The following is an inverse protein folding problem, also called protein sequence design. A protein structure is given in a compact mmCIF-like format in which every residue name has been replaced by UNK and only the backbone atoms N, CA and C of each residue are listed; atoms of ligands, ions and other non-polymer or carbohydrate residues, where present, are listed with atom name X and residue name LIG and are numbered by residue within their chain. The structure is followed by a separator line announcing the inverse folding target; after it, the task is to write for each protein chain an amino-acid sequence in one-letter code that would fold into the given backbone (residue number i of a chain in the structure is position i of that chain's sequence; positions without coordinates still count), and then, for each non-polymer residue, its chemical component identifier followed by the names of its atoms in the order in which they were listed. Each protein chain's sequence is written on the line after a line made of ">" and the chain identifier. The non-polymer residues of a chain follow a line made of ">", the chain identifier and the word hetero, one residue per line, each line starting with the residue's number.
data_IF_490761783025
#
_entry.id   IF_490761783025
#
_cell.length_a   1.000
_cell.length_b   1.000
_cell.length_c   1.000
_cell.angle_alpha   90.00
_cell.angle_beta   90.00
_cell.angle_gamma   90.00
#
_symmetry.space_group_name_H-M   'P 1'
#
loop_
_entity.id
_entity.type
_entity.pdbx_description
1 polymer ?
#
# COMPACT_ATOMS: atom_id res chain seq x y z
N UNK A 1 51.82 24.58 -29.42
CA UNK A 1 52.31 23.84 -30.35
C UNK A 1 50.91 22.65 -30.83
N UNK A 2 50.52 22.96 -31.51
CA UNK A 2 50.21 21.37 -32.24
C UNK A 2 49.47 20.04 -31.98
N UNK A 3 48.62 19.60 -32.40
CA UNK A 3 47.57 19.63 -33.49
C UNK A 3 46.34 18.56 -33.50
N UNK A 4 45.41 18.66 -33.66
CA UNK A 4 44.47 18.76 -34.60
C UNK A 4 43.97 17.40 -35.42
N UNK A 5 43.22 16.25 -35.15
CA UNK A 5 42.64 15.92 -36.20
C UNK A 5 41.57 14.91 -35.67
N UNK A 6 40.20 15.41 -35.69
CA UNK A 6 39.26 14.46 -36.11
C UNK A 6 39.07 13.93 -37.80
N UNK A 7 38.18 12.78 -37.54
CA UNK A 7 37.68 12.19 -38.64
C UNK A 7 36.25 11.39 -38.36
N UNK A 8 35.22 12.38 -38.92
CA UNK A 8 33.94 11.46 -39.21
C UNK A 8 33.67 10.62 -40.69
N UNK A 9 33.24 9.99 -40.35
CA UNK A 9 32.39 9.22 -41.44
C UNK A 9 30.98 8.24 -40.92
N UNK A 10 29.84 8.53 -41.65
CA UNK A 10 29.85 8.31 -42.74
C UNK A 10 28.08 7.36 -42.84
N UNK A 11 27.15 7.25 -42.78
CA UNK A 11 25.80 6.88 -42.99
C UNK A 11 26.35 5.30 -43.96
N UNK A 12 25.23 4.60 -43.93
CA UNK A 12 24.43 3.84 -45.26
C UNK A 12 23.51 3.50 -44.81
N UNK A 13 22.64 4.14 -45.60
CA UNK A 13 20.95 3.90 -45.67
C UNK A 13 20.97 2.46 -46.54
N UNK A 14 19.48 2.00 -46.49
CA UNK A 14 19.81 1.03 -47.76
C UNK A 14 17.72 0.52 -47.33
N UNK A 15 16.97 1.30 -48.22
CA UNK A 15 15.92 1.18 -48.29
C UNK A 15 15.62 0.50 -49.68
N UNK A 16 14.68 -0.75 -49.80
CA UNK A 16 14.18 -1.59 -50.56
C UNK A 16 13.04 -1.43 -50.56
N UNK A 17 12.41 -1.22 -51.77
CA UNK A 17 11.41 -1.45 -52.20
C UNK A 17 11.04 -1.93 -53.49
N UNK A 18 9.89 -2.93 -53.58
CA UNK A 18 9.79 -3.73 -54.84
C UNK A 18 8.35 -3.70 -54.35
N UNK A 19 7.65 -2.76 -55.34
CA UNK A 19 5.97 -2.97 -55.89
C UNK A 19 6.15 -3.75 -57.42
N UNK A 20 4.95 -4.14 -57.67
CA UNK A 20 4.35 -5.18 -59.16
C UNK A 20 3.87 -6.32 -58.42
N UNK A 21 2.88 -6.88 -58.99
CA UNK A 21 2.26 -6.37 -60.30
C UNK A 21 0.66 -7.50 -59.99
N UNK A 22 -0.40 -6.90 -60.37
CA UNK A 22 -1.57 -6.97 -60.51
C UNK A 22 -1.73 -8.06 -61.64
N UNK A 23 -2.08 -9.95 -62.15
CA UNK A 23 -3.10 -9.89 -62.58
C UNK A 23 -4.46 -10.77 -62.30
N UNK A 24 -5.48 -10.20 -62.86
CA UNK A 24 -6.62 -11.16 -62.92
C UNK A 24 -6.97 -11.72 -63.73
N UNK A 25 -7.56 -12.93 -63.36
CA UNK A 25 -7.81 -13.87 -64.55
C UNK A 25 -9.43 -14.32 -63.50
N UNK A 26 -10.09 -13.96 -64.14
CA UNK A 26 -11.53 -14.36 -64.18
C UNK A 26 -11.79 -16.13 -64.45
N UNK A 27 -12.42 -16.77 -63.84
CA UNK A 27 -13.39 -17.49 -64.63
C UNK A 27 -13.93 -18.35 -63.73
N UNK A 28 -15.33 -18.12 -64.04
CA UNK A 28 -16.63 -18.92 -63.49
C UNK A 28 -16.49 -20.24 -63.77
N UNK A 29 -17.13 -21.03 -62.42
CA UNK A 29 -17.86 -22.61 -63.02
C UNK A 29 -18.41 -22.87 -61.65
N UNK A 30 -19.41 -22.53 -61.65
CA UNK A 30 -20.29 -24.29 -60.74
C UNK A 30 -20.24 -24.69 -58.89
N UNK A 31 -21.22 -23.54 -58.25
CA UNK A 31 -21.83 -24.34 -57.00
C UNK A 31 -22.08 -25.67 -56.79
N UNK A 32 -22.04 -27.05 -56.09
CA UNK A 32 -23.06 -26.96 -55.16
C UNK A 32 -22.24 -27.08 -53.54
N UNK A 33 -23.15 -27.33 -52.96
CA UNK A 33 -23.41 -27.65 -51.31
C UNK A 33 -22.60 -26.95 -50.14
N UNK A 34 -23.47 -26.70 -49.43
CA UNK A 34 -23.63 -25.94 -48.27
C UNK A 34 -22.94 -27.02 -47.33
N UNK A 35 -22.22 -27.02 -46.57
CA UNK A 35 -21.74 -27.47 -44.97
C UNK A 35 -21.87 -25.83 -44.00
N UNK A 36 -22.93 -26.85 -43.03
CA UNK A 36 -23.16 -25.82 -42.02
C UNK A 36 -21.69 -25.35 -41.14
N UNK A 37 -21.64 -23.79 -41.48
CA UNK A 37 -20.81 -22.85 -40.50
C UNK A 37 -20.67 -23.44 -39.28
N UNK A 38 -20.09 -23.97 -38.31
CA UNK A 38 -20.55 -23.87 -37.17
C UNK A 38 -19.55 -22.77 -36.97
N UNK A 39 -20.28 -21.37 -36.56
CA UNK A 39 -20.12 -20.67 -35.27
C UNK A 39 -19.38 -20.86 -34.09
N UNK A 40 -18.44 -21.23 -33.60
CA UNK A 40 -17.86 -21.12 -32.57
C UNK A 40 -17.46 -20.15 -31.70
N UNK A 41 -18.96 -19.57 -30.97
CA UNK A 41 -18.96 -18.74 -30.25
C UNK A 41 -18.25 -18.45 -28.88
N UNK A 42 -16.88 -18.38 -28.87
CA UNK A 42 -16.19 -18.34 -27.68
C UNK A 42 -16.96 -17.44 -26.98
N UNK A 43 -17.74 -17.87 -25.69
CA UNK A 43 -18.40 -17.57 -24.73
C UNK A 43 -16.99 -17.08 -23.92
N UNK A 44 -16.40 -15.77 -24.11
CA UNK A 44 -15.82 -15.28 -22.68
C UNK A 44 -16.86 -15.48 -21.56
N UNK A 45 -16.64 -16.27 -21.07
CA UNK A 45 -17.00 -16.44 -19.69
C UNK A 45 -16.65 -15.02 -18.85
N UNK A 46 -17.07 -14.21 -18.76
CA UNK A 46 -16.71 -12.63 -18.05
C UNK A 46 -16.95 -13.79 -16.34
N UNK A 47 -16.20 -13.61 -16.07
CA UNK A 47 -15.81 -14.03 -14.40
C UNK A 47 -16.34 -13.06 -13.44
N UNK A 48 -17.57 -13.37 -13.35
CA UNK A 48 -18.14 -12.43 -12.39
C UNK A 48 -17.47 -12.48 -10.95
N UNK A 49 -16.40 -11.51 -10.86
CA UNK A 49 -16.23 -11.00 -9.76
C UNK A 49 -16.76 -10.89 -8.33
N UNK A 50 -16.75 -12.21 -7.75
CA UNK A 50 -18.15 -12.84 -6.65
C UNK A 50 -17.17 -11.16 -5.40
N UNK A 51 -18.17 -10.37 -5.31
CA UNK A 51 -18.46 -9.17 -4.02
C UNK A 51 -18.53 -9.74 -3.24
N UNK A 52 -16.81 -10.14 -2.37
CA UNK A 52 -17.09 -9.91 -1.04
C UNK A 52 -17.80 -9.08 -0.01
N UNK A 53 -18.55 -10.07 0.53
CA UNK A 53 -19.64 -9.28 1.54
C UNK A 53 -18.98 -8.39 2.33
N UNK A 54 -18.54 -6.82 2.20
CA UNK A 54 -18.60 -6.10 3.16
C UNK A 54 -19.33 -6.56 4.37
N UNK A 55 -18.30 -6.78 5.74
CA UNK A 55 -18.84 -6.80 7.45
C UNK A 55 -20.43 -6.27 7.45
N UNK A 56 -21.55 -6.58 7.61
CA UNK A 56 -22.37 -5.80 8.26
C UNK A 56 -22.16 -5.45 9.64
N UNK A 57 -21.20 -4.36 9.91
CA UNK A 57 -21.18 -4.31 11.23
C UNK A 57 -21.39 -3.03 11.71
N UNK A 58 -22.12 -3.29 12.75
CA UNK A 58 -22.78 -1.28 13.45
C UNK A 58 -21.19 -0.79 14.06
N UNK A 59 -20.76 0.39 13.60
CA UNK A 59 -19.15 0.49 13.99
C UNK A 59 -19.72 1.21 15.04
N UNK A 60 -20.67 1.61 15.49
CA UNK A 60 -21.05 2.45 16.99
C UNK A 60 -21.28 1.54 17.78
N UNK A 61 -21.97 0.41 17.68
CA UNK A 61 -21.77 -0.67 19.06
C UNK A 61 -20.58 -1.81 18.55
N UNK A 62 -19.70 -1.95 17.57
CA UNK A 62 -19.31 -2.85 17.95
C UNK A 62 -17.66 -2.76 18.95
N UNK A 63 -17.72 -3.06 19.51
CA UNK A 63 -16.75 -3.20 20.78
C UNK A 63 -14.91 -3.65 19.91
N UNK A 64 -14.65 -4.26 18.79
CA UNK A 64 -13.57 -4.80 18.26
C UNK A 64 -12.86 -3.17 18.42
N UNK A 65 -13.32 -2.18 17.67
CA UNK A 65 -12.86 -0.93 17.49
C UNK A 65 -12.57 0.14 18.75
N UNK A 66 -12.72 -0.25 20.04
CA UNK A 66 -13.34 0.12 21.03
C UNK A 66 -11.69 -0.44 22.21
N UNK A 67 -12.26 -1.71 22.03
CA UNK A 67 -11.25 -2.67 22.86
C UNK A 67 -9.72 -2.61 22.80
N UNK A 68 -8.96 -2.02 23.85
CA UNK A 68 -7.57 -1.52 23.71
C UNK A 68 -6.70 -2.96 23.76
N UNK A 69 -7.50 -4.17 23.66
CA UNK A 69 -6.55 -5.41 23.28
C UNK A 69 -7.00 -5.93 22.05
N UNK A 70 -7.94 -5.53 21.42
CA UNK A 70 -8.62 -6.23 19.96
C UNK A 70 -7.19 -5.61 18.89
N UNK A 71 -6.87 -6.51 18.20
CA UNK A 71 -6.13 -6.20 16.50
C UNK A 71 -7.03 -5.43 15.94
N UNK A 72 -8.63 -5.03 15.96
CA UNK A 72 -9.12 -4.17 15.48
C UNK A 72 -8.93 -3.06 16.24
N UNK A 73 -8.16 -2.67 17.15
CA UNK A 73 -8.63 -1.11 17.65
C UNK A 73 -8.48 0.20 16.66
N UNK A 74 -9.28 0.83 16.29
CA UNK A 74 -9.35 1.80 15.79
C UNK A 74 -8.99 3.08 16.23
N UNK A 75 -7.87 3.80 15.75
CA UNK A 75 -6.90 4.88 15.93
C UNK A 75 -7.22 5.55 15.21
N UNK A 76 -7.57 7.00 14.53
CA UNK A 76 -7.82 7.89 13.89
C UNK A 76 -8.24 9.25 14.70
N UNK A 77 -8.02 9.92 13.47
CA UNK A 77 -8.49 11.47 14.19
C UNK A 77 -10.07 12.40 14.60
N UNK A 78 -10.56 10.53 14.87
CA UNK A 78 -11.37 10.79 15.13
C UNK A 78 -12.06 10.22 16.31
N UNK A 79 -10.93 9.29 16.75
CA UNK A 79 -10.92 8.09 17.89
C UNK A 79 -9.55 8.21 18.29
N UNK A 80 -9.54 8.77 19.64
CA UNK A 80 -7.79 8.76 20.22
C UNK A 80 -7.88 7.60 21.38
N UNK A 81 -6.63 7.51 21.59
CA UNK A 81 -6.36 6.87 23.01
C UNK A 81 -5.95 7.82 24.02
N UNK A 82 -5.97 7.43 25.04
CA UNK A 82 -4.98 8.20 26.35
C UNK A 82 -3.54 8.19 26.05
N UNK A 83 -3.37 9.27 26.24
CA UNK A 83 -2.15 9.24 26.04
C UNK A 83 -1.02 9.01 27.08
N UNK A 84 -1.35 8.16 27.87
CA UNK A 84 -0.28 7.31 28.97
C UNK A 84 -0.89 6.06 28.67
N UNK A 85 -1.92 5.36 27.28
CA UNK A 85 -2.08 4.51 26.92
C UNK A 85 -0.45 3.57 26.23
N UNK A 86 -0.27 2.43 26.89
CA UNK A 86 0.69 1.46 26.96
C UNK A 86 0.34 -0.05 26.45
N UNK A 87 0.17 -0.98 25.18
CA UNK A 87 -0.01 -2.17 25.16
C UNK A 87 0.26 -3.06 26.18
N UNK A 88 0.10 -3.92 26.53
CA UNK A 88 0.57 -5.13 28.08
C UNK A 88 1.78 -5.77 27.61
N UNK A 89 1.13 -6.21 25.96
CA UNK A 89 1.67 -7.27 25.37
C UNK A 89 3.26 -7.01 24.17
N UNK A 90 3.29 -5.58 24.66
CA UNK A 90 4.58 -4.78 23.54
C UNK A 90 6.00 -6.18 23.76
N UNK A 91 6.64 -6.32 22.43
CA UNK A 91 7.85 -7.24 22.18
C UNK A 91 8.52 -6.53 21.43
N UNK A 92 9.69 -6.80 21.47
CA UNK A 92 11.01 -6.31 20.37
C UNK A 92 10.89 -6.80 19.15
N UNK A 93 10.79 -6.54 18.16
CA UNK A 93 10.75 -7.20 16.77
C UNK A 93 11.84 -7.96 16.11
N UNK A 94 12.39 -9.05 16.13
CA UNK A 94 13.19 -9.24 15.64
C UNK A 94 13.50 -9.37 13.85
N UNK A 95 14.11 -8.16 13.27
CA UNK A 95 14.06 -7.68 11.88
C UNK A 95 15.37 -6.95 11.74
N UNK A 96 15.66 -6.70 10.58
CA UNK A 96 16.55 -5.56 9.77
C UNK A 96 15.79 -4.30 10.47
N UNK A 97 16.33 -3.23 10.88
CA UNK A 97 15.99 -1.86 11.58
C UNK A 97 16.46 -0.82 10.30
N UNK A 98 16.16 0.15 10.72
CA UNK A 98 16.96 1.88 10.45
C UNK A 98 17.79 1.71 11.98
N UNK A 99 18.67 1.21 12.25
CA UNK A 99 19.53 1.22 13.57
C UNK A 99 18.68 1.79 15.36
N UNK A 100 17.31 1.32 15.20
CA UNK A 100 16.92 1.99 16.35
C UNK A 100 16.09 0.39 16.20
N UNK A 101 16.05 -0.29 17.83
CA UNK A 101 15.52 -1.08 17.82
C UNK A 101 13.51 -0.80 18.26
N UNK A 102 12.77 -1.19 17.81
CA UNK A 102 11.20 -1.41 17.84
C UNK A 102 10.62 -2.78 18.34
N UNK A 103 9.29 -1.95 18.88
CA UNK A 103 8.76 -2.95 19.73
C UNK A 103 7.25 -2.60 19.06
N UNK A 104 6.37 -4.08 19.01
CA UNK A 104 5.33 -4.07 18.44
C UNK A 104 4.38 -5.24 19.28
N UNK A 105 2.93 -4.98 19.70
CA UNK A 105 2.40 -6.03 19.97
C UNK A 105 2.65 -7.38 19.48
N UNK A 106 2.52 -8.00 20.24
CA UNK A 106 3.04 -9.87 20.35
C UNK A 106 2.66 -10.70 18.68
N UNK A 107 1.50 -10.69 18.28
CA UNK A 107 0.90 -11.02 17.46
C UNK A 107 2.03 -10.10 16.01
N UNK A 108 1.41 -8.85 15.65
CA UNK A 108 2.21 -7.76 15.04
C UNK A 108 3.23 -8.36 15.02
N UNK A 109 4.31 -7.87 15.91
CA UNK A 109 5.45 -8.59 15.62
C UNK A 109 6.21 -9.87 15.28
N UNK A 110 5.31 -11.11 15.51
CA UNK A 110 5.55 -11.82 14.77
C UNK A 110 5.00 -12.10 13.19
N UNK A 111 4.33 -11.45 13.03
CA UNK A 111 3.43 -11.57 11.57
C UNK A 111 4.72 -10.91 10.83
N UNK A 112 4.97 -9.64 11.28
CA UNK A 112 6.17 -8.64 10.68
C UNK A 112 7.83 -9.64 10.24
N UNK A 113 8.05 -10.45 11.61
CA UNK A 113 9.06 -11.43 11.05
C UNK A 113 8.59 -12.77 10.41
N UNK A 114 7.37 -12.72 9.95
CA UNK A 114 7.11 -13.99 8.47
C UNK A 114 7.08 -12.98 7.92
N UNK A 115 6.97 -11.78 7.61
CA UNK A 115 6.65 -10.93 6.44
C UNK A 115 8.24 -10.59 5.99
N UNK A 116 8.76 -10.08 6.68
CA UNK A 116 10.00 -9.73 6.36
C UNK A 116 11.08 -11.36 6.00
N UNK A 117 10.73 -12.26 6.47
CA UNK A 117 11.57 -13.64 6.23
C UNK A 117 11.05 -13.75 4.78
N UNK A 118 9.71 -13.78 4.28
CA UNK A 118 9.24 -14.06 3.15
C UNK A 118 9.72 -12.66 2.09
N UNK A 119 9.65 -12.00 1.77
CA UNK A 119 11.00 -10.37 1.22
C UNK A 119 12.11 -11.12 0.77
N UNK A 120 12.86 -11.64 1.80
CA UNK A 120 14.43 -12.31 2.23
C UNK A 120 14.28 -12.99 0.81
N UNK A 121 13.72 -14.00 1.52
CA UNK A 121 13.62 -15.50 0.45
C UNK A 121 13.48 -14.94 -1.09
N UNK A 122 12.10 -13.93 -1.66
CA UNK A 122 11.83 -13.22 -2.45
C UNK A 122 12.97 -12.35 -3.09
N UNK A 123 14.16 -12.27 -2.41
CA UNK A 123 15.00 -10.97 -2.67
C UNK A 123 14.76 -9.54 -2.79
N UNK A 124 13.90 -9.46 -1.63
CA UNK A 124 13.58 -8.25 -1.45
C UNK A 124 14.12 -7.78 0.06
N UNK A 125 14.76 -6.93 0.19
CA UNK A 125 15.32 -6.15 1.06
C UNK A 125 14.35 -5.11 2.32
N UNK A 126 13.82 -5.55 3.08
CA UNK A 126 13.29 -4.50 4.07
C UNK A 126 13.78 -4.22 4.86
N UNK A 127 13.21 -3.53 5.70
CA UNK A 127 13.53 -2.53 7.17
C UNK A 127 12.44 -1.88 8.44
N UNK A 128 12.40 -2.17 9.07
CA UNK A 128 11.83 -1.34 10.33
C UNK A 128 12.28 -0.34 10.53
N UNK A 129 11.08 0.68 9.84
CA UNK A 129 11.89 2.33 10.09
C UNK A 129 11.16 2.68 11.45
N UNK A 130 10.07 2.18 11.87
CA UNK A 130 9.35 2.62 13.13
C UNK A 130 8.24 1.60 13.87
N UNK A 131 8.08 0.94 15.07
CA UNK A 131 7.07 0.62 15.56
C UNK A 131 6.37 1.30 16.54
N UNK A 132 5.97 0.17 18.14
CA UNK A 132 5.47 1.54 18.73
C UNK A 132 6.05 3.09 19.44
N UNK A 133 5.06 3.65 19.51
CA UNK A 133 5.72 5.12 19.82
C UNK A 133 4.84 5.97 20.98
N UNK A 134 5.24 6.14 22.10
CA UNK A 134 4.46 6.41 23.30
C UNK A 134 3.73 7.51 22.55
N UNK A 135 1.73 8.45 23.34
CA UNK A 135 1.45 8.89 23.20
C UNK A 135 2.57 10.39 23.55
N UNK A 136 3.06 10.18 24.70
CA UNK A 136 3.86 12.17 24.96
C UNK A 136 5.12 11.84 23.83
N UNK A 137 6.00 11.19 23.49
CA UNK A 137 6.51 10.86 22.18
C UNK A 137 6.14 11.65 21.06
N UNK A 138 5.15 11.26 20.97
CA UNK A 138 4.15 11.48 19.58
C UNK A 138 3.85 13.16 19.79
N UNK A 139 3.11 13.40 20.50
CA UNK A 139 3.02 14.89 21.11
C UNK A 139 4.32 15.18 21.03
N UNK A 140 5.27 15.44 21.58
CA UNK A 140 6.50 15.86 21.33
C UNK A 140 7.14 16.10 19.58
N UNK A 141 7.30 15.01 18.67
CA UNK A 141 6.93 14.94 17.49
C UNK A 141 5.81 16.28 16.45
N UNK A 142 4.52 15.65 16.93
CA UNK A 142 3.81 16.81 16.52
C UNK A 142 4.31 18.12 16.49
N UNK A 143 4.65 18.45 18.00
CA UNK A 143 4.75 20.12 17.72
C UNK A 143 6.22 20.43 17.26
N UNK A 144 7.19 19.82 16.90
CA UNK A 144 8.16 19.68 16.23
C UNK A 144 8.09 19.89 14.86
N UNK A 145 7.14 19.16 14.20
CA UNK A 145 6.33 19.28 13.28
C UNK A 145 5.77 20.52 13.15
N UNK A 146 4.60 20.95 13.98
CA UNK A 146 4.14 22.10 13.83
C UNK A 146 5.05 23.52 13.84
N UNK A 147 6.17 23.41 14.72
CA UNK A 147 7.44 24.74 14.65
C UNK A 147 7.70 24.94 13.16
N UNK A 148 8.25 23.59 12.42
CA UNK A 148 8.72 23.52 11.23
C UNK A 148 7.67 23.63 9.80
N UNK A 149 6.77 22.96 10.35
CA UNK A 149 5.80 23.43 8.45
C UNK A 149 4.70 24.24 8.91
N UNK A 150 4.32 24.10 9.98
CA UNK A 150 3.20 24.91 10.61
C UNK A 150 1.89 23.66 10.44
N UNK A 151 0.83 23.70 11.63
CA UNK A 151 -0.08 23.30 12.00
C UNK A 151 -0.89 22.50 10.76
N UNK A 152 -1.52 23.37 9.82
CA UNK A 152 -1.86 22.84 8.53
C UNK A 152 -1.45 21.45 8.44
N UNK A 153 0.11 21.77 7.81
CA UNK A 153 0.60 20.90 6.57
C UNK A 153 1.45 19.39 8.17
N UNK A 154 1.28 19.67 8.77
CA UNK A 154 1.32 18.75 10.39
C UNK A 154 0.24 17.93 10.58
N UNK A 155 -0.88 18.68 10.41
CA UNK A 155 -2.26 17.45 10.66
C UNK A 155 -2.14 16.60 9.24
N UNK A 156 -2.17 16.98 8.33
CA UNK A 156 -1.98 16.00 6.98
C UNK A 156 -0.96 14.71 7.21
N UNK A 157 -0.11 14.74 7.83
CA UNK A 157 1.43 14.13 8.03
C UNK A 157 1.75 13.30 9.11
N UNK A 158 0.91 14.13 10.36
CA UNK A 158 1.73 13.76 11.42
C UNK A 158 0.61 13.67 12.36
N UNK A 159 0.33 12.72 13.48
CA UNK A 159 -0.61 12.69 14.17
C UNK A 159 -0.70 13.30 15.80
N UNK A 160 -1.61 13.77 16.42
CA UNK A 160 -1.57 14.87 17.65
C UNK A 160 -1.34 13.68 18.44
N UNK A 161 -0.49 13.32 19.95
CA UNK A 161 -0.66 12.86 21.35
C UNK A 161 -2.19 11.79 20.89
N UNK A 162 -1.91 10.70 21.29
CA UNK A 162 -3.50 9.83 21.19
C UNK A 162 -4.22 9.44 20.32
N UNK A 163 -3.71 10.06 18.94
CA UNK A 163 -4.21 9.66 17.76
C UNK A 163 -2.89 9.43 16.95
N UNK A 164 -3.01 8.91 17.21
CA UNK A 164 -1.36 7.67 16.37
C UNK A 164 -1.35 6.49 16.16
N UNK A 165 -2.04 5.57 15.19
CA UNK A 165 -2.26 4.10 15.40
C UNK A 165 -0.72 3.34 15.78
N UNK A 166 0.31 4.15 15.56
CA UNK A 166 1.73 3.70 16.48
C UNK A 166 1.85 3.56 17.77
N UNK A 167 0.99 4.31 18.58
CA UNK A 167 0.18 4.05 20.28
C UNK A 167 -0.16 2.96 20.49
N UNK A 168 -0.77 1.96 19.69
CA UNK A 168 -1.69 0.94 19.15
C UNK A 168 0.08 -0.72 19.73
N UNK A 169 0.76 -0.20 18.76
CA UNK A 169 1.84 -1.19 18.65
C UNK A 169 0.91 -2.06 17.37
N UNK A 170 0.27 -1.83 16.51
CA UNK A 170 -0.16 -2.37 15.66
C UNK A 170 0.34 -1.57 13.95
N UNK A 171 0.50 -0.68 14.64
CA UNK A 171 1.04 -0.44 12.98
C UNK A 171 2.77 -0.07 13.33
N UNK A 172 3.42 0.01 11.77
CA UNK A 172 4.91 -0.15 11.58
C UNK A 172 5.49 0.93 10.25
N UNK A 173 6.21 1.21 10.26
CA UNK A 173 6.78 2.03 9.19
C UNK A 173 7.64 0.51 8.18
N UNK A 174 7.59 0.10 7.27
CA UNK A 174 8.45 -0.70 6.53
C UNK A 174 9.23 0.04 5.53
N UNK A 175 10.64 0.05 5.57
CA UNK A 175 11.31 0.75 4.53
C UNK A 175 11.97 -0.13 3.93
N UNK A 176 12.61 0.45 2.47
CA UNK A 176 13.18 -0.32 1.48
C UNK A 176 14.60 -0.05 1.90
N UNK A 177 15.68 -1.02 1.34
CA UNK A 177 16.98 -0.90 1.16
C UNK A 177 17.56 0.27 1.09
N UNK A 178 16.79 1.09 0.00
CA UNK A 178 17.47 2.64 -0.29
C UNK A 178 16.91 3.85 0.41
N UNK A 179 18.26 4.18 1.64
CA UNK A 179 17.06 5.09 2.42
C UNK A 179 17.27 6.41 2.47
N UNK A 180 16.93 7.37 1.22
CA UNK A 180 17.20 8.08 0.28
C UNK A 180 15.28 8.42 0.09
N UNK A 181 14.90 6.84 0.08
CA UNK A 181 13.15 7.16 0.20
C UNK A 181 12.30 6.55 1.35
N UNK A 182 13.66 6.89 2.25
CA UNK A 182 12.86 6.42 3.59
C UNK A 182 12.00 7.95 4.14
N UNK A 183 10.28 7.62 4.05
CA UNK A 183 9.17 8.13 5.06
C UNK A 183 8.67 9.52 4.11
N UNK A 184 9.51 9.40 2.36
CA UNK A 184 9.15 10.25 1.74
C UNK A 184 8.20 9.06 0.42
N UNK A 185 7.08 9.71 -0.42
CA UNK A 185 6.59 8.81 -1.38
C UNK A 185 6.91 8.42 -2.64
N UNK A 186 8.62 8.95 -2.96
CA UNK A 186 9.96 7.82 -3.52
C UNK A 186 9.53 6.41 -3.24
N UNK A 187 8.99 6.00 -2.36
CA UNK A 187 9.42 4.47 -1.81
C UNK A 187 8.14 3.58 -2.73
N UNK A 188 7.12 4.53 -2.98
CA UNK A 188 6.11 3.82 -3.95
C UNK A 188 6.68 3.52 -5.35
N UNK A 189 7.86 3.86 -5.94
CA UNK A 189 8.13 3.57 -6.94
C UNK A 189 9.36 2.50 -6.99
N UNK A 190 9.59 1.89 -5.40
CA UNK A 190 10.49 0.84 -5.10
C UNK A 190 10.05 -0.68 -5.86
N UNK A 191 10.65 -1.53 -5.93
CA UNK A 191 10.34 -2.90 -5.79
C UNK A 191 9.75 -3.71 -4.22
N UNK A 192 10.39 -2.55 -3.42
CA UNK A 192 9.82 -3.68 -1.86
C UNK A 192 8.46 -3.01 -1.86
N UNK A 193 7.99 -1.95 -2.11
CA UNK A 193 6.86 -1.33 -2.17
C UNK A 193 5.64 -1.90 -2.95
N UNK A 194 6.30 -2.34 -4.48
CA UNK A 194 5.11 -3.34 -5.32
C UNK A 194 5.05 -4.77 -4.49
N UNK A 195 6.21 -5.58 -4.11
CA UNK A 195 6.43 -6.64 -3.38
C UNK A 195 5.31 -6.19 -2.34
N UNK A 196 5.04 -5.35 -1.64
CA UNK A 196 4.75 -5.01 -0.09
C UNK A 196 3.02 -5.14 -0.57
N UNK A 197 2.71 -4.49 -1.67
CA UNK A 197 1.09 -3.85 -2.13
C UNK A 197 0.89 -5.98 -2.43
N UNK A 198 1.43 -6.75 -3.07
CA UNK A 198 0.99 -8.32 -3.41
C UNK A 198 1.17 -9.26 -2.41
N UNK A 199 1.74 -8.49 -0.96
CA UNK A 199 2.25 -10.09 0.36
C UNK A 199 1.65 -9.29 0.90
N UNK A 200 1.88 -8.17 1.85
CA UNK A 200 1.61 -7.79 2.68
C UNK A 200 0.34 -7.94 3.56
N UNK A 201 -0.87 -8.36 2.84
CA UNK A 201 -1.92 -8.93 3.33
C UNK A 201 -2.28 -10.22 3.74
N UNK A 202 -1.56 -11.56 3.03
CA UNK A 202 -0.94 -12.69 3.42
C UNK A 202 -0.09 -12.79 4.57
N UNK A 203 0.20 -11.35 5.38
CA UNK A 203 0.51 -11.30 6.70
C UNK A 203 0.27 -10.37 7.74
N UNK A 204 -1.24 -10.47 7.48
CA UNK A 204 -2.26 -9.54 8.35
C UNK A 204 -1.61 -7.91 8.14
N UNK A 205 -1.59 -7.46 6.86
CA UNK A 205 -0.96 -5.90 7.21
C UNK A 205 -1.72 -5.56 5.82
N UNK A 206 -2.32 -4.23 5.97
CA UNK A 206 -3.41 -3.55 5.06
C UNK A 206 -1.90 -2.41 5.01
N UNK A 207 -1.98 -1.66 4.08
CA UNK A 207 -1.69 -0.42 3.45
C UNK A 207 -2.47 0.58 4.23
N UNK A 208 -2.03 1.24 4.97
CA UNK A 208 -2.91 2.64 5.92
C UNK A 208 -3.49 3.59 5.16
N UNK A 209 -2.65 4.30 5.07
CA UNK A 209 -3.35 5.43 4.08
C UNK A 209 -2.85 5.73 2.30
N UNK A 210 -3.92 4.90 1.52
CA UNK A 210 -3.50 4.84 0.56
C UNK A 210 -3.58 6.03 0.10
N UNK A 211 -3.00 6.27 -1.57
CA UNK A 211 -3.44 7.36 -2.16
C UNK A 211 -4.52 8.02 -2.80
N UNK A 212 -4.88 9.09 -2.83
CA UNK A 212 -6.06 9.66 -3.13
C UNK A 212 -7.48 9.59 -1.89
N UNK A 213 -7.13 9.09 -0.45
CA UNK A 213 -7.63 8.72 0.54
C UNK A 213 -7.81 9.76 2.06
N UNK A 214 -7.21 10.75 1.10
CA UNK A 214 -7.06 11.93 2.21
C UNK A 214 -8.49 12.28 2.89
N UNK A 215 -9.53 12.37 2.44
CA UNK A 215 -10.51 12.63 2.73
C UNK A 215 -11.55 11.40 3.52
N UNK A 216 -11.06 10.22 3.87
CA UNK A 216 -11.46 8.97 4.36
C UNK A 216 -10.47 8.81 5.47
N UNK A 217 -9.39 9.10 5.36
CA UNK A 217 -8.56 8.67 6.64
C UNK A 217 -7.85 10.06 7.60
N UNK A 218 -7.91 11.50 6.93
CA UNK A 218 -7.08 12.32 7.53
C UNK A 218 -5.94 12.66 7.17
N UNK A 219 -5.49 11.67 6.35
CA UNK A 219 -3.65 11.77 6.17
C UNK A 219 -3.41 11.55 4.77
N UNK A 220 -2.21 12.43 4.25
CA UNK A 220 -1.83 11.84 2.63
C UNK A 220 -1.42 10.68 2.81
N UNK A 221 -1.38 10.07 1.40
CA UNK A 221 -0.44 8.96 0.84
C UNK A 221 0.87 8.83 1.96
N UNK A 222 1.21 7.73 2.60
CA UNK A 222 2.26 7.55 3.00
C UNK A 222 2.48 5.69 2.86
N UNK A 223 3.47 5.56 2.00
CA UNK A 223 3.67 4.05 1.18
C UNK A 223 4.59 3.02 1.79
N UNK A 224 4.92 3.78 3.22
CA UNK A 224 5.58 3.36 4.23
C UNK A 224 4.76 2.50 5.57
N UNK A 225 3.80 3.01 5.64
CA UNK A 225 2.44 3.02 6.87
C UNK A 225 1.74 1.28 6.75
N UNK A 226 2.21 0.54 7.17
CA UNK A 226 1.02 -0.35 7.36
C UNK A 226 0.88 -0.69 8.58
N UNK A 227 -0.43 -1.30 8.42
CA UNK A 227 -1.22 -1.61 9.91
C UNK A 227 -1.55 -3.29 9.96
N UNK A 228 -1.72 -3.68 11.29
CA UNK A 228 -1.92 -5.61 10.93
C UNK A 228 -3.05 -4.92 12.02
N UNK A 229 -4.10 -5.82 11.11
CA UNK A 229 -5.49 -6.45 11.22
C UNK A 229 -5.72 -7.52 11.30
N UNK A 230 -5.15 -8.39 11.19
CA UNK A 230 -5.07 -10.27 11.36
C UNK A 230 -5.19 -10.46 9.43
N UNK A 231 -4.55 -11.78 9.67
CA UNK A 231 -4.79 -12.46 8.33
C UNK A 231 -6.31 -12.42 7.59
N UNK A 232 -7.00 -12.97 8.02
CA UNK A 232 -8.32 -13.04 7.72
C UNK A 232 -8.93 -11.52 7.27
N UNK A 233 -9.01 -10.48 8.27
CA UNK A 233 -9.49 -9.33 7.82
C UNK A 233 -8.45 -8.31 6.96
N UNK A 234 -7.29 -8.71 6.79
CA UNK A 234 -6.17 -7.96 5.76
C UNK A 234 -6.92 -8.91 4.65
N UNK A 235 -7.39 -10.13 4.47
CA UNK A 235 -6.88 -10.67 2.85
C UNK A 235 -8.52 -10.46 2.52
N UNK A 236 -9.40 -10.40 3.21
CA UNK A 236 -10.70 -9.21 2.65
C UNK A 236 -10.89 -8.27 2.34
N UNK A 237 -10.05 -7.39 3.35
CA UNK A 237 -9.67 -5.85 2.53
C UNK A 237 -9.04 -5.60 1.26
N UNK A 238 -7.92 -6.97 0.94
CA UNK A 238 -7.16 -7.10 -0.39
C UNK A 238 -7.89 -7.33 -1.51
N UNK A 239 -8.86 -8.34 -1.33
CA UNK A 239 -10.48 -9.01 -2.06
C UNK A 239 -10.97 -7.52 -2.92
N UNK A 240 -11.47 -6.96 -1.61
CA UNK A 240 -12.15 -5.57 -2.03
C UNK A 240 -11.17 -4.35 -2.89
N UNK A 241 -10.53 -3.98 -2.45
CA UNK A 241 -9.40 -3.58 -3.24
C UNK A 241 -7.85 -3.16 -2.60
N UNK A 242 -6.97 -2.67 -3.29
CA UNK A 242 -5.78 -2.93 -2.70
C UNK A 242 -4.85 -1.09 -1.51
N UNK A 243 -6.41 -0.35 -2.43
CA UNK A 243 -6.40 0.96 -1.80
C UNK A 243 -7.89 1.09 -0.89
N UNK A 244 -8.83 0.13 -0.53
CA UNK A 244 -9.44 -0.07 0.34
C UNK A 244 -9.24 0.61 1.84
N UNK A 245 -9.66 1.59 2.19
CA UNK A 245 -9.27 1.76 3.87
C UNK A 245 -9.59 1.13 4.70
N UNK A 246 -9.42 1.11 6.23
CA UNK A 246 -9.56 0.58 7.01
C UNK A 246 -10.90 1.09 7.50
N UNK A 247 -11.34 2.53 7.61
CA UNK A 247 -12.66 2.97 7.40
C UNK A 247 -13.46 2.72 6.24
N UNK A 248 -13.57 2.54 5.20
CA UNK A 248 -14.54 2.08 3.97
C UNK A 248 -15.10 0.81 4.44
N UNK A 249 -13.88 -0.35 4.87
CA UNK A 249 -13.92 -1.26 4.85
C UNK A 249 -15.12 -1.84 5.84
N UNK A 250 -15.00 -1.10 7.08
CA UNK A 250 -15.76 -1.33 8.32
C UNK A 250 -16.66 -0.38 8.26
N UNK A 251 -17.31 0.54 7.63
CA UNK A 251 -18.57 1.49 7.35
C UNK A 251 -17.72 2.50 8.68
N UNK A 252 -16.08 3.12 9.18
CA UNK A 252 -16.11 3.48 10.03
C UNK A 252 -15.89 5.23 10.12
N UNK A 253 -16.33 6.22 10.90
CA UNK A 253 -15.94 7.41 10.52
C UNK A 253 -14.58 7.56 11.04
N UNK A 254 -14.17 8.17 9.73
CA UNK A 254 -13.06 9.02 9.45
C UNK A 254 -12.86 10.74 9.32
N UNK A 255 -11.34 10.76 8.52
CA UNK A 255 -11.36 12.36 7.96
C UNK A 255 -10.36 13.32 9.18
N UNK A 256 -11.06 14.30 8.93
CA UNK A 256 -10.05 15.63 10.02
C UNK A 256 -9.96 15.60 11.07
N UNK A 257 -9.42 15.77 11.78
CA UNK A 257 -10.13 16.56 13.36
C UNK A 257 -10.79 17.15 13.39
N UNK A 258 -12.10 17.17 14.53
CA UNK A 258 -13.49 18.31 14.64
C UNK A 258 -12.69 19.48 15.02
N UNK A 259 -13.47 20.40 14.39
CA UNK A 259 -12.84 21.33 14.61
C UNK A 259 -13.45 21.81 16.20
N UNK A 260 -12.26 23.07 16.83
CA UNK A 260 -12.27 23.19 18.63
C UNK A 260 -13.28 24.19 18.53
N UNK A 261 -15.12 23.86 19.24
CA UNK A 261 -15.77 25.33 19.04
C UNK A 261 -15.69 26.34 20.03
#
# INVERSE_FOLDING_TARGET
>A
MTKKLAVAALLMFLIITTLIGSTLIKNDFLNPEKEPVVTTTEDKKEEEKKETPIPEVDPETDTRFSDTNSILLLVNKKHKLEETYVPSDLTTVNVSTNGTEWTLRKEAAKAIEDLFTAAKEDGITLRLGNGYRSGSYQGQLYQSSVNRIGETSTNKTTAKAGYSELQTGLAAAILGADTTTDFNNSFAKSDEYKWLQENAYKYGFILRYPENKESITGYTFMPWHYRYVGKDTAEQIHEVGNDTTFEEFFGLKGGDYEKES
#
